data_IF_419371954339
#
_entry.id   IF_419371954339
#
_cell.length_a   1.000
_cell.length_b   1.000
_cell.length_c   1.000
_cell.angle_alpha   90.00
_cell.angle_beta   90.00
_cell.angle_gamma   90.00
#
_symmetry.space_group_name_H-M   'P 1'
#
loop_
_entity.id
_entity.type
_entity.pdbx_description
1 polymer ?
#
# COMPACT_ATOMS: atom_id res chain seq x y z
N UNK A 1 11.28 10.43 -17.32
CA UNK A 1 10.43 10.15 -17.75
C UNK A 1 8.90 9.80 -16.98
N UNK A 2 8.02 10.07 -15.93
CA UNK A 2 7.19 9.45 -15.50
C UNK A 2 6.37 8.79 -16.56
N UNK A 3 5.83 7.57 -16.40
CA UNK A 3 5.04 6.84 -17.16
C UNK A 3 3.72 7.55 -17.37
N UNK A 4 2.94 7.84 -18.04
CA UNK A 4 1.08 8.26 -17.97
C UNK A 4 0.77 7.21 -17.25
N UNK A 5 -0.59 7.57 -16.65
CA UNK A 5 -1.63 6.42 -15.78
C UNK A 5 -1.96 5.63 -16.87
N UNK A 6 -1.96 5.68 -18.29
CA UNK A 6 -2.45 4.64 -19.43
C UNK A 6 -1.64 3.29 -19.26
N UNK A 7 0.02 3.70 -19.12
CA UNK A 7 0.76 3.02 -19.44
C UNK A 7 0.90 1.48 -17.88
N UNK A 8 0.12 1.92 -16.99
CA UNK A 8 0.08 0.99 -15.86
C UNK A 8 -1.13 0.02 -15.65
N UNK A 9 -2.26 0.69 -16.67
CA UNK A 9 -3.65 -0.48 -16.31
C UNK A 9 -3.33 -1.49 -17.92
N UNK A 10 -2.26 -1.21 -18.30
CA UNK A 10 -1.99 -2.06 -19.57
C UNK A 10 -0.96 -3.52 -18.72
N UNK A 11 -0.24 -3.31 -17.61
CA UNK A 11 0.81 -4.24 -16.97
C UNK A 11 0.11 -5.50 -16.92
N UNK A 12 0.46 -6.59 -17.50
CA UNK A 12 0.17 -7.98 -17.79
C UNK A 12 -0.30 -8.27 -16.15
N UNK A 13 0.66 -7.77 -14.85
CA UNK A 13 0.61 -8.30 -13.50
C UNK A 13 -1.45 -7.40 -13.46
N UNK A 14 -1.59 -6.15 -13.44
CA UNK A 14 -2.60 -5.37 -13.06
C UNK A 14 -3.79 -5.97 -13.83
N UNK A 15 -3.84 -6.68 -15.00
CA UNK A 15 -4.58 -7.20 -15.96
C UNK A 15 -4.53 -9.00 -15.32
N UNK A 16 -3.91 -9.28 -14.93
CA UNK A 16 -3.76 -10.65 -14.31
C UNK A 16 -4.82 -10.96 -12.87
N UNK A 17 -4.21 -9.70 -12.06
CA UNK A 17 -5.24 -9.56 -11.09
C UNK A 17 -6.42 -9.52 -11.22
N UNK A 18 -6.66 -8.49 -11.67
CA UNK A 18 -8.02 -8.05 -12.79
C UNK A 18 -8.77 -9.20 -12.82
N UNK A 19 -8.14 -9.93 -13.24
CA UNK A 19 -8.87 -11.34 -14.04
C UNK A 19 -8.95 -11.90 -12.99
N UNK A 20 -8.34 -12.38 -12.01
CA UNK A 20 -7.99 -13.70 -11.02
C UNK A 20 -8.94 -13.09 -9.69
N UNK A 21 -9.22 -11.94 -9.40
CA UNK A 21 -9.83 -12.03 -8.05
C UNK A 21 -11.44 -10.71 -8.19
N UNK A 22 -12.08 -11.25 -9.38
CA UNK A 22 -13.19 -10.46 -9.74
C UNK A 22 -14.59 -10.09 -8.22
N UNK A 23 -14.14 -10.95 -7.45
CA UNK A 23 -15.36 -10.89 -6.35
C UNK A 23 -14.94 -10.72 -5.08
N UNK A 24 -13.91 -10.09 -4.75
CA UNK A 24 -13.65 -10.33 -3.14
C UNK A 24 -12.80 -8.88 -3.14
N UNK A 25 -12.77 -8.31 -3.70
CA UNK A 25 -12.01 -6.35 -3.13
C UNK A 25 -12.54 -5.21 -3.94
N UNK A 26 -13.95 -5.51 -4.37
CA UNK A 26 -14.51 -4.27 -4.91
C UNK A 26 -15.25 -2.96 -4.62
N UNK A 27 -14.67 -2.20 -4.02
CA UNK A 27 -14.93 -1.37 -3.47
C UNK A 27 -14.03 -0.02 -4.15
N UNK A 28 -14.45 1.22 -4.81
CA UNK A 28 -13.57 2.29 -5.17
C UNK A 28 -12.41 2.68 -5.09
N UNK A 29 -12.25 2.35 -3.18
CA UNK A 29 -10.92 3.19 -2.96
C UNK A 29 -9.70 1.98 -2.70
N UNK A 30 -10.18 1.05 -2.80
CA UNK A 30 -9.28 -0.30 -3.36
C UNK A 30 -8.15 -0.47 -4.59
N UNK A 31 -8.87 -0.30 -5.55
CA UNK A 31 -8.23 -0.07 -6.96
C UNK A 31 -7.32 1.21 -7.14
N UNK A 32 -7.87 2.44 -6.23
CA UNK A 32 -7.02 2.96 -6.04
C UNK A 32 -5.54 3.28 -5.00
N UNK A 33 -6.23 2.49 -3.79
CA UNK A 33 -5.18 2.10 -2.98
C UNK A 33 -3.73 0.96 -3.27
N UNK A 34 -4.54 0.41 -4.34
CA UNK A 34 -3.91 -1.33 -4.87
C UNK A 34 -2.64 -0.61 -6.11
N UNK A 35 -3.42 0.80 -6.32
CA UNK A 35 -2.66 1.15 -7.64
C UNK A 35 -0.87 1.79 -7.15
N UNK A 36 -1.57 2.73 -5.90
CA UNK A 36 0.07 3.00 -5.47
C UNK A 36 1.18 2.26 -4.76
N UNK A 37 -0.15 0.68 -4.61
CA UNK A 37 0.85 -0.18 -4.12
C UNK A 37 1.02 -1.00 -5.10
N UNK A 38 0.83 -1.09 -5.94
CA UNK A 38 1.24 -2.07 -7.77
C UNK A 38 2.26 -0.96 -7.96
N UNK A 39 2.39 0.43 -7.90
CA UNK A 39 3.31 1.07 -8.74
C UNK A 39 4.80 1.11 -7.84
N UNK A 40 4.93 0.79 -6.32
CA UNK A 40 6.06 0.10 -5.72
C UNK A 40 6.46 -0.97 -6.35
N UNK A 41 5.83 -2.00 -6.62
CA UNK A 41 6.03 -3.30 -7.06
C UNK A 41 7.12 -2.39 -8.62
N UNK A 42 6.82 -1.78 -9.84
CA UNK A 42 7.22 -1.33 -10.90
C UNK A 42 8.23 -0.04 -10.36
N UNK A 43 8.73 0.99 -9.64
CA UNK A 43 9.78 1.42 -9.01
C UNK A 43 10.61 0.36 -8.38
N UNK A 44 10.16 -0.47 -7.16
CA UNK A 44 11.43 -1.43 -6.87
C UNK A 44 11.80 -2.17 -7.77
N UNK A 45 11.23 -2.85 -9.15
CA UNK A 45 11.05 -3.65 -10.45
C UNK A 45 12.62 -2.48 -11.31
N UNK A 46 12.13 -1.23 -11.48
CA UNK A 46 13.10 -0.71 -12.43
C UNK A 46 15.04 -0.87 -11.20
N UNK A 47 14.15 -0.42 -10.02
CA UNK A 47 15.22 -0.21 -9.42
C UNK A 47 16.32 -1.63 -9.24
N UNK A 48 15.89 -2.67 -9.11
CA UNK A 48 16.44 -3.97 -9.27
C UNK A 48 16.81 -4.45 -10.42
N UNK A 49 16.23 -4.08 -11.83
CA UNK A 49 16.31 -4.73 -12.95
C UNK A 49 17.63 -3.37 -13.55
N UNK A 50 18.03 -2.52 -13.03
CA UNK A 50 19.42 -1.49 -13.23
C UNK A 50 20.25 -2.50 -12.34
N UNK A 51 20.10 -3.36 -11.28
CA UNK A 51 21.77 -3.77 -10.31
C UNK A 51 21.77 -4.77 -10.69
N UNK A 52 20.52 -5.62 -11.37
CA UNK A 52 21.17 -7.27 -11.39
C UNK A 52 20.85 -7.57 -12.87
N UNK A 53 21.57 -8.07 -14.02
CA UNK A 53 21.43 -8.25 -15.03
C UNK A 53 21.29 -9.93 -15.21
N UNK A 54 20.32 -10.21 -14.85
CA UNK A 54 19.92 -11.67 -15.26
C UNK A 54 19.05 -12.73 -15.54
N UNK A 55 17.68 -12.21 -14.86
CA UNK A 55 16.17 -12.53 -15.14
C UNK A 55 15.33 -11.93 -16.59
N UNK A 56 14.50 -12.48 -17.29
CA UNK A 56 14.06 -12.25 -18.15
C UNK A 56 13.10 -11.01 -17.56
N UNK A 57 12.09 -9.76 -18.51
CA UNK A 57 11.25 -8.88 -17.80
C UNK A 57 10.08 -9.80 -17.52
N UNK A 58 9.65 -10.91 -18.14
CA UNK A 58 8.47 -11.83 -17.83
C UNK A 58 8.58 -12.38 -16.71
N UNK A 59 9.95 -13.17 -16.44
CA UNK A 59 10.41 -13.75 -15.27
C UNK A 59 10.22 -13.30 -13.88
N UNK A 60 10.71 -11.59 -13.69
CA UNK A 60 10.59 -10.72 -12.77
C UNK A 60 9.28 -10.43 -12.51
N UNK A 61 8.44 -9.81 -13.35
CA UNK A 61 7.54 -9.68 -13.49
C UNK A 61 5.91 -10.13 -12.30
N UNK A 62 6.73 -11.83 -13.43
CA UNK A 62 5.49 -13.19 -12.47
C UNK A 62 6.28 -13.24 -11.28
N UNK A 63 7.50 -12.86 -10.84
CA UNK A 63 7.79 -13.12 -9.49
C UNK A 63 7.42 -12.07 -8.08
N UNK A 64 7.34 -10.61 -8.96
CA UNK A 64 6.67 -9.60 -8.09
C UNK A 64 5.22 -9.74 -7.96
N UNK A 65 4.23 -9.96 -9.17
CA UNK A 65 3.20 -10.63 -8.51
C UNK A 65 2.66 -11.58 -7.92
N UNK A 66 3.40 -12.62 -7.49
CA UNK A 66 3.23 -13.94 -6.90
C UNK A 66 4.23 -13.11 -5.26
N UNK A 67 4.51 -12.54 -5.42
CA UNK A 67 4.95 -11.79 -3.94
C UNK A 67 4.40 -11.25 -3.47
N UNK A 68 3.68 -10.11 -4.28
CA UNK A 68 3.16 -8.99 -3.72
C UNK A 68 1.82 -10.01 -3.77
N UNK A 69 0.96 -10.74 -4.26
CA UNK A 69 -0.51 -11.49 -4.24
C UNK A 69 -0.01 -12.07 -2.93
N UNK A 70 0.52 -12.87 -2.16
CA UNK A 70 1.32 -13.34 -0.87
C UNK A 70 0.90 -12.43 -0.15
N UNK A 71 1.94 -11.52 -0.35
CA UNK A 71 1.84 -10.19 1.23
C UNK A 71 0.43 -10.10 0.70
N UNK A 72 -0.11 -9.59 -0.12
CA UNK A 72 -1.69 -9.46 0.23
C UNK A 72 -2.93 -10.04 1.17
N UNK A 73 -2.28 -11.42 0.64
CA UNK A 73 -3.30 -12.75 1.75
C UNK A 73 -3.08 -12.09 2.53
N UNK A 74 -2.45 -11.32 3.37
CA UNK A 74 -1.63 -11.46 4.93
C UNK A 74 -2.76 -10.19 5.19
N UNK A 75 -2.79 -9.39 4.43
CA UNK A 75 -3.46 -7.57 5.18
C UNK A 75 -4.75 -7.84 4.09
N UNK A 76 -5.93 -8.93 3.78
CA UNK A 76 -7.10 -9.01 3.14
C UNK A 76 -8.20 -7.92 4.03
N UNK A 77 -8.02 -7.88 5.45
CA UNK A 77 -8.74 -6.57 6.02
C UNK A 77 -8.74 -5.87 5.80
N UNK A 78 -7.85 -5.27 4.75
CA UNK A 78 -7.63 -3.90 4.79
C UNK A 78 -8.48 -3.68 3.59
N UNK A 79 -8.85 -4.38 2.44
CA UNK A 79 -9.52 -3.95 1.08
C UNK A 79 -10.44 -4.95 0.90
N UNK A 80 -11.13 -4.99 2.12
CA UNK A 80 -12.52 -5.34 2.22
C UNK A 80 -13.52 -4.51 2.03
N UNK A 81 -15.29 -4.59 2.18
CA UNK A 81 -16.14 -3.96 2.53
C UNK A 81 -15.56 -3.12 3.61
N UNK A 82 -16.00 -2.10 4.27
CA UNK A 82 -15.84 -1.40 5.40
C UNK A 82 -13.90 -1.14 6.13
N UNK A 83 -13.52 -1.83 5.26
CA UNK A 83 -12.05 -1.93 5.54
C UNK A 83 -11.56 -1.96 7.27
N UNK A 84 -12.36 -3.12 7.52
CA UNK A 84 -12.37 -3.33 9.35
C UNK A 84 -10.44 -3.13 9.88
N UNK A 85 -9.69 -3.91 8.60
CA UNK A 85 -8.28 -4.08 8.98
C UNK A 85 -7.84 -2.61 9.17
N UNK A 86 -8.20 -1.55 8.07
CA UNK A 86 -7.81 -0.02 8.53
C UNK A 86 -8.10 0.75 9.86
N UNK A 87 -9.46 0.26 10.08
CA UNK A 87 -10.35 0.85 11.26
C UNK A 87 -9.44 0.14 12.41
N UNK A 88 -8.74 -0.94 12.44
CA UNK A 88 -8.37 -1.84 13.88
C UNK A 88 -6.90 -0.90 13.53
N UNK A 89 -5.95 -0.93 12.47
CA UNK A 89 -4.47 -0.32 12.52
C UNK A 89 -4.66 0.98 12.85
N UNK A 90 -5.72 2.38 12.72
CA UNK A 90 -5.62 3.40 13.03
C UNK A 90 -6.14 3.88 14.65
N UNK A 91 -6.93 2.55 15.21
CA UNK A 91 -7.39 2.58 16.88
C UNK A 91 -5.77 2.01 17.37
N UNK A 92 -5.43 1.34 16.64
CA UNK A 92 -4.09 0.50 17.48
C UNK A 92 -3.08 1.57 17.89
N UNK A 93 -3.53 2.81 16.51
CA UNK A 93 -2.01 3.82 16.84
C UNK A 93 -2.57 4.75 17.52
N UNK A 94 -3.41 5.17 17.41
CA UNK A 94 -4.34 5.77 18.33
C UNK A 94 -3.95 5.65 20.28
N UNK A 95 -4.22 4.52 20.24
CA UNK A 95 -4.05 3.81 21.81
C UNK A 95 -2.77 3.78 21.63
N UNK A 96 -1.29 3.70 20.81
CA UNK A 96 -0.42 3.64 21.12
C UNK A 96 0.56 4.98 21.35
N UNK A 97 0.01 6.12 20.42
CA UNK A 97 0.36 7.03 20.79
C UNK A 97 0.23 7.73 22.01
N UNK A 98 -1.65 7.19 22.50
CA UNK A 98 -1.94 7.73 24.14
C UNK A 98 -0.95 7.30 25.40
N UNK A 99 -0.53 5.98 24.79
CA UNK A 99 -0.03 5.69 26.15
C UNK A 99 1.99 5.87 25.72
N UNK A 100 2.43 6.33 25.10
CA UNK A 100 3.71 6.71 24.45
C UNK A 100 4.09 8.08 25.07
N UNK A 101 3.09 8.98 24.32
CA UNK A 101 3.10 10.24 24.25
C UNK A 101 1.80 10.84 24.79
N UNK A 102 1.21 10.84 25.95
CA UNK A 102 0.12 11.73 26.26
C UNK A 102 0.13 13.12 25.90
N UNK A 103 1.31 13.84 26.06
CA UNK A 103 1.05 15.37 25.60
C UNK A 103 0.93 14.99 24.27
N UNK A 104 1.50 14.63 23.25
CA UNK A 104 1.18 15.03 21.75
C UNK A 104 -0.22 14.38 21.66
N UNK A 105 -0.44 13.18 22.16
CA UNK A 105 -1.99 12.60 21.95
C UNK A 105 -2.62 14.16 22.27
N UNK A 106 -2.51 14.56 23.79
CA UNK A 106 -3.72 15.18 24.46
C UNK A 106 -3.32 17.22 23.62
N UNK A 107 -2.58 17.55 22.95
CA UNK A 107 -2.22 18.44 21.88
C UNK A 107 -2.97 17.91 20.77
N UNK A 108 -2.98 17.29 20.00
CA UNK A 108 -3.22 17.06 18.66
C UNK A 108 -4.99 16.55 18.97
N UNK A 109 -5.70 16.25 20.08
CA UNK A 109 -7.23 15.92 20.36
C UNK A 109 -7.79 17.40 20.71
N UNK A 110 -7.27 17.92 22.02
CA UNK A 110 -7.61 18.86 22.32
C UNK A 110 -7.46 20.47 21.72
N UNK A 111 -6.13 20.66 21.23
CA UNK A 111 -6.03 21.92 21.51
C UNK A 111 -5.78 21.66 18.90
N UNK A 112 -5.92 20.99 18.74
CA UNK A 112 -5.99 21.13 17.23
C UNK A 112 -7.46 20.17 16.70
N UNK A 113 -7.87 19.34 17.45
CA UNK A 113 -9.29 18.67 17.02
C UNK A 113 -9.18 17.70 15.95
N UNK A 114 -7.62 17.47 15.99
CA UNK A 114 -7.08 16.09 15.17
C UNK A 114 -7.53 14.99 15.38
N UNK A 115 -8.35 14.37 14.38
CA UNK A 115 -8.67 12.62 14.38
C UNK A 115 -7.44 12.07 13.70
N UNK A 116 -7.03 10.89 14.33
CA UNK A 116 -5.79 10.06 13.90
C UNK A 116 -6.52 9.41 13.10
N UNK A 117 -7.91 9.11 12.06
CA UNK A 117 -8.40 8.88 10.69
C UNK A 117 -7.97 9.30 10.01
N UNK A 118 -7.68 11.05 9.97
CA UNK A 118 -7.75 11.91 8.81
C UNK A 118 -6.07 11.57 8.34
N UNK A 119 -5.41 11.14 9.10
CA UNK A 119 -4.01 10.94 8.65
C UNK A 119 -3.67 9.88 8.38
N UNK A 120 -3.88 8.80 9.84
CA UNK A 120 -3.73 7.65 9.78
C UNK A 120 -4.27 6.55 8.79
N UNK A 121 -6.00 6.94 8.42
CA UNK A 121 -5.90 6.05 7.15
C UNK A 121 -5.21 6.10 6.04
N UNK A 122 -4.36 6.90 5.54
CA UNK A 122 -3.48 6.88 4.18
C UNK A 122 -2.39 6.21 4.55
N UNK A 123 -1.91 6.17 6.01
CA UNK A 123 -0.32 5.54 6.41
C UNK A 123 -1.08 3.74 6.54
N UNK A 124 -2.37 3.73 6.75
CA UNK A 124 -2.68 1.97 7.24
C UNK A 124 -2.79 1.64 5.30
N UNK A 125 -3.26 2.41 4.85
CA UNK A 125 -3.88 1.54 3.52
C UNK A 125 -2.59 1.58 2.45
N UNK A 126 -1.62 2.63 2.68
CA UNK A 126 -1.05 2.70 1.78
C UNK A 126 0.47 2.40 2.33
N UNK A 127 0.47 1.21 3.67
CA UNK A 127 1.57 0.55 3.98
C UNK A 127 3.04 1.44 4.89
N UNK A 128 2.59 3.33 5.02
CA UNK A 128 3.76 4.16 4.84
C UNK A 128 4.43 4.23 3.54
N UNK A 129 3.94 3.77 2.30
CA UNK A 129 5.03 3.78 1.12
C UNK A 129 5.05 5.44 0.55
N UNK A 130 4.00 5.46 0.44
CA UNK A 130 3.75 7.17 0.54
C UNK A 130 4.50 8.36 1.51
N UNK A 131 5.06 8.22 2.42
CA UNK A 131 5.52 8.70 3.60
C UNK A 131 6.91 8.73 3.32
N UNK A 132 7.75 7.91 3.35
CA UNK A 132 8.91 7.51 2.82
C UNK A 132 9.89 7.10 1.85
N UNK A 133 11.09 7.67 1.31
CA UNK A 133 11.94 7.36 0.37
C UNK A 133 11.53 6.06 -0.28
N UNK A 134 12.00 5.04 -1.26
CA UNK A 134 11.66 3.64 -1.56
C UNK A 134 12.75 3.42 -0.83
N UNK A 135 13.77 3.38 -0.57
CA UNK A 135 15.05 2.44 0.06
C UNK A 135 15.28 2.89 1.31
N UNK A 136 14.05 3.25 1.93
CA UNK A 136 13.58 3.08 3.30
C UNK A 136 12.48 1.91 3.55
N UNK A 137 11.84 1.97 2.31
CA UNK A 137 10.81 0.78 2.56
C UNK A 137 11.17 -0.09 2.22
N UNK A 138 12.30 -0.76 1.23
CA UNK A 138 12.62 -2.25 0.44
C UNK A 138 14.03 -2.45 1.86
N UNK A 139 14.53 -2.03 3.12
CA UNK A 139 15.28 -2.65 4.17
C UNK A 139 15.13 -3.65 4.12
#
# INVERSE_FOLDING_TARGET
MTPSTRTLVTTPIYVMWRSCRRTRWYDNGVCHAMNTIHHTPYTIYNTYIHTYHSPSQEQLEADCYWCFTKFLDTIQDHYIHHQPGIQRCVVKLEDLVARLDPILYKHMKETHEVQFIQFAFRWCNCLLIREFPINCIVR
#
